data_IF_455450573690
#
_entry.id   IF_455450573690
#
_cell.length_a   1.000
_cell.length_b   1.000
_cell.length_c   1.000
_cell.angle_alpha   90.00
_cell.angle_beta   90.00
_cell.angle_gamma   90.00
#
_symmetry.space_group_name_H-M   'P 1'
#
loop_
_entity.id
_entity.type
_entity.pdbx_description
1 polymer ?
#
# COMPACT_ATOMS: atom_id res chain seq x y z
N UNK A 1 6.13 16.54 -12.32
CA UNK A 1 4.93 15.54 -12.16
C UNK A 1 4.00 15.59 -13.09
N UNK A 2 3.57 14.45 -13.58
CA UNK A 2 2.74 14.00 -14.21
C UNK A 2 1.91 13.18 -13.94
N UNK A 3 0.92 12.64 -15.04
CA UNK A 3 0.09 11.57 -14.71
C UNK A 3 0.48 10.35 -14.50
N UNK A 4 0.09 9.18 -13.77
CA UNK A 4 0.75 8.14 -13.18
C UNK A 4 1.25 7.31 -13.73
N UNK A 5 0.38 6.60 -15.25
CA UNK A 5 0.94 5.64 -15.97
C UNK A 5 2.46 6.18 -16.82
N UNK A 6 2.83 7.44 -17.12
CA UNK A 6 3.98 7.86 -17.59
C UNK A 6 4.86 7.66 -16.81
N UNK A 7 4.59 8.86 -15.43
CA UNK A 7 5.70 8.79 -14.57
C UNK A 7 5.68 7.29 -13.92
N UNK A 8 5.42 6.51 -13.40
CA UNK A 8 5.58 5.58 -13.02
C UNK A 8 6.57 4.29 -13.84
N UNK A 9 5.89 4.35 -15.66
CA UNK A 9 6.72 3.27 -16.21
C UNK A 9 8.01 3.99 -16.40
N UNK A 10 8.58 4.91 -16.52
CA UNK A 10 9.87 5.47 -16.65
C UNK A 10 10.65 5.17 -15.00
N UNK A 11 9.74 4.48 -13.96
CA UNK A 11 10.82 4.10 -12.72
C UNK A 11 11.60 2.65 -12.97
N UNK A 12 12.43 2.61 -12.38
CA UNK A 12 13.21 0.99 -11.93
C UNK A 12 12.75 1.04 -10.82
N UNK A 13 11.62 0.12 -10.47
CA UNK A 13 11.16 -0.65 -9.46
C UNK A 13 11.77 -1.98 -9.04
N UNK A 14 12.35 -2.49 -8.58
CA UNK A 14 13.17 -3.77 -7.99
C UNK A 14 12.55 -3.99 -6.63
N UNK A 15 13.55 -4.94 -6.53
CA UNK A 15 13.33 -5.60 -4.91
C UNK A 15 13.88 -4.96 -4.06
N UNK A 16 14.00 -3.22 -3.94
CA UNK A 16 14.92 -2.58 -2.89
C UNK A 16 13.95 -1.35 -2.62
N UNK A 17 12.87 -1.13 -3.92
CA UNK A 17 12.26 -0.13 -3.71
C UNK A 17 10.94 -0.73 -2.98
N UNK A 18 10.61 0.83 -1.77
CA UNK A 18 9.05 1.12 -1.41
C UNK A 18 8.87 2.01 -1.62
N UNK A 19 7.23 1.52 -2.46
CA UNK A 19 6.14 2.30 -2.83
C UNK A 19 5.50 2.89 -1.63
N UNK A 20 5.29 3.81 -1.44
CA UNK A 20 4.13 4.82 -0.52
C UNK A 20 3.04 5.17 -1.75
N UNK A 21 1.56 5.26 -1.15
CA UNK A 21 0.30 5.25 -1.82
C UNK A 21 -0.04 6.51 -1.00
N UNK A 22 0.63 8.14 -0.74
CA UNK A 22 -0.17 8.69 -0.06
C UNK A 22 -0.73 9.98 -0.68
N UNK A 23 -1.66 9.36 -1.33
CA UNK A 23 -2.42 11.51 -2.46
C UNK A 23 -3.60 11.75 -1.23
N UNK A 24 -4.22 12.50 -1.67
CA UNK A 24 -5.49 13.57 -1.67
C UNK A 24 -6.21 12.73 -2.63
N UNK A 25 -7.03 11.91 -2.58
CA UNK A 25 -8.02 11.39 -3.36
C UNK A 25 -8.35 9.48 -3.60
N UNK A 26 -9.68 9.29 -4.04
CA UNK A 26 -9.83 8.04 -4.28
C UNK A 26 -9.48 7.42 -5.66
N UNK A 27 -9.47 8.31 -6.56
CA UNK A 27 -9.08 7.48 -7.91
C UNK A 27 -8.03 7.54 -8.14
N UNK A 28 -6.89 8.36 -7.04
CA UNK A 28 -5.47 8.57 -8.09
C UNK A 28 -4.82 6.99 -6.96
N UNK A 29 -5.15 6.76 -5.94
CA UNK A 29 -4.81 5.73 -4.80
C UNK A 29 -5.10 4.33 -5.86
N UNK A 30 -6.07 4.41 -6.52
CA UNK A 30 -6.27 3.30 -7.39
C UNK A 30 -5.74 2.92 -8.49
N UNK A 31 -5.28 4.07 -9.19
CA UNK A 31 -4.69 4.17 -10.40
C UNK A 31 -3.17 3.97 -10.02
N UNK A 32 -2.50 4.58 -9.06
CA UNK A 32 -1.35 4.32 -8.00
C UNK A 32 -1.44 3.04 -8.07
N UNK A 33 -2.24 2.33 -7.29
CA UNK A 33 -1.73 0.74 -6.73
C UNK A 33 -1.92 0.43 -8.05
N UNK A 34 -2.87 0.26 -9.53
CA UNK A 34 -3.10 -0.75 -10.28
C UNK A 34 -1.58 -0.96 -10.84
N UNK A 35 -1.05 0.28 -10.93
CA UNK A 35 0.42 -0.44 -11.82
C UNK A 35 1.71 -0.59 -10.74
N UNK A 36 1.08 -0.24 -9.23
CA UNK A 36 2.31 -1.20 -8.57
C UNK A 36 1.88 -2.08 -7.69
N UNK A 37 1.07 -2.88 -7.48
CA UNK A 37 0.43 -3.82 -6.87
C UNK A 37 1.29 -5.11 -7.67
N UNK A 38 1.86 -4.98 -8.96
CA UNK A 38 1.89 -6.63 -9.63
C UNK A 38 3.81 -5.78 -9.62
N UNK A 39 4.64 -4.93 -9.59
CA UNK A 39 5.76 -4.63 -9.45
C UNK A 39 6.49 -5.60 -8.75
N UNK A 40 7.89 -5.76 -9.39
CA UNK A 40 8.27 -6.15 -8.01
C UNK A 40 9.27 -5.79 -6.90
N UNK A 41 8.72 -4.17 -6.41
CA UNK A 41 8.84 -3.32 -5.41
C UNK A 41 8.84 -4.69 -3.89
N UNK A 42 9.55 -4.52 -3.72
CA UNK A 42 10.04 -4.99 -2.09
C UNK A 42 8.77 -4.27 -1.27
N UNK A 43 8.06 -3.66 -1.09
CA UNK A 43 7.31 -3.09 -0.44
C UNK A 43 5.67 -2.19 -1.27
N UNK A 44 4.63 -2.02 -0.73
CA UNK A 44 3.86 -1.19 -1.69
C UNK A 44 2.65 -0.98 -0.51
N UNK A 45 2.57 0.26 -0.12
CA UNK A 45 1.48 0.42 1.26
C UNK A 45 0.73 1.76 0.38
N UNK A 46 -0.74 1.35 0.84
CA UNK A 46 -1.52 2.59 0.74
C UNK A 46 -2.21 2.97 1.86
N UNK A 47 -2.45 4.18 1.77
CA UNK A 47 -2.88 5.23 2.94
C UNK A 47 -4.46 5.44 2.28
N UNK A 48 -5.45 4.98 4.13
CA UNK A 48 -6.58 5.06 3.57
C UNK A 48 -7.47 4.53 5.06
N UNK A 49 -8.77 5.17 4.95
CA UNK A 49 -10.00 4.20 5.81
C UNK A 49 -9.56 2.92 5.27
N UNK A 50 -10.33 1.79 6.12
CA UNK A 50 -10.68 0.87 5.70
C UNK A 50 -11.76 0.51 4.70
N UNK A 51 -12.82 1.20 4.94
CA UNK A 51 -14.07 1.67 4.24
C UNK A 51 -13.38 1.83 2.80
N UNK A 52 -12.66 2.34 1.93
CA UNK A 52 -11.89 3.38 0.74
C UNK A 52 -11.13 2.38 0.27
N UNK A 53 -9.94 1.20 0.95
CA UNK A 53 -9.41 0.36 0.54
C UNK A 53 -9.73 -0.65 0.17
N UNK A 54 -11.33 -1.15 1.19
CA UNK A 54 -11.96 -2.29 0.08
C UNK A 54 -12.73 -1.86 -0.76
N UNK A 55 -12.91 -0.67 -1.23
CA UNK A 55 -13.36 -0.52 -2.62
C UNK A 55 -12.25 -0.59 -3.51
N UNK A 56 -10.88 0.63 -3.54
CA UNK A 56 -10.20 0.37 -4.11
C UNK A 56 -9.93 -1.45 -4.51
N UNK A 57 -9.75 -1.72 -3.32
CA UNK A 57 -9.10 -3.55 -3.82
C UNK A 57 -10.25 -4.36 -4.80
N UNK A 58 -11.58 -4.26 -4.53
CA UNK A 58 -12.96 -4.67 -5.23
C UNK A 58 -12.82 -4.00 -6.75
N UNK A 59 -13.06 -2.74 -6.87
CA UNK A 59 -12.35 -2.23 -8.43
C UNK A 59 -11.42 -2.40 -9.06
N UNK A 60 -10.27 -3.02 -8.45
CA UNK A 60 -8.85 -3.62 -8.88
C UNK A 60 -9.27 -5.05 -9.08
N UNK A 61 -9.68 -5.53 -8.28
CA UNK A 61 -10.10 -7.22 -8.56
C UNK A 61 -10.75 -7.43 -9.98
N UNK A 62 -11.78 -6.73 -9.73
CA UNK A 62 -12.83 -6.51 -11.20
C UNK A 62 -11.83 -6.20 -12.39
N UNK A 63 -10.85 -5.14 -12.36
CA UNK A 63 -9.94 -4.70 -13.50
C UNK A 63 -8.91 -5.89 -13.61
N UNK A 64 -9.06 -6.89 -12.96
CA UNK A 64 -8.09 -8.55 -13.10
C UNK A 64 -6.88 -8.30 -12.44
N UNK A 65 -6.44 -7.27 -11.38
CA UNK A 65 -5.39 -7.49 -10.41
C UNK A 65 -5.46 -8.95 -9.78
N UNK A 66 -4.65 -9.50 -9.24
CA UNK A 66 -4.53 -10.79 -8.75
C UNK A 66 -5.02 -10.69 -7.22
N UNK A 67 -5.55 -11.31 -6.83
CA UNK A 67 -5.55 -10.93 -5.29
C UNK A 67 -4.10 -11.57 -4.43
N UNK A 68 -3.25 -12.65 -5.20
CA UNK A 68 -2.05 -12.09 -4.88
C UNK A 68 -1.66 -11.68 -4.37
N UNK A 69 -1.61 -10.49 -5.37
CA UNK A 69 -0.85 -9.43 -5.35
C UNK A 69 -1.34 -8.70 -4.69
N UNK A 70 -3.07 -8.21 -4.48
CA UNK A 70 -3.17 -7.45 -3.36
C UNK A 70 -2.87 -7.54 -2.42
N UNK A 71 -3.03 -9.18 -1.86
CA UNK A 71 -2.65 -9.61 -0.66
C UNK A 71 -1.33 -9.37 -0.10
N UNK A 72 -0.23 -8.79 -0.96
CA UNK A 72 1.03 -8.68 -0.35
C UNK A 72 1.30 -6.66 -0.20
N UNK A 73 0.07 -5.98 -0.23
CA UNK A 73 -0.24 -4.23 0.08
C UNK A 73 -0.51 -4.24 1.28
N UNK A 74 -0.12 -3.15 1.83
CA UNK A 74 0.08 -2.78 3.21
C UNK A 74 -0.62 -1.88 2.89
N UNK A 75 -2.06 -1.97 3.28
CA UNK A 75 -3.45 -1.12 3.22
C UNK A 75 -4.45 -1.61 4.66
N UNK A 76 -4.84 -0.77 5.39
CA UNK A 76 -4.24 0.54 5.60
C UNK A 76 -2.44 0.35 5.89
N UNK A 77 -1.73 1.05 5.40
CA UNK A 77 -0.18 1.17 6.02
C UNK A 77 0.19 2.02 7.48
N UNK A 78 1.03 1.23 7.91
CA UNK A 78 1.61 1.78 9.62
C UNK A 78 0.91 0.90 10.08
N UNK A 79 1.82 0.72 11.37
CA UNK A 79 1.26 0.24 12.81
C UNK A 79 0.08 0.67 13.56
N UNK A 80 -0.70 0.13 13.97
CA UNK A 80 -1.75 0.48 14.42
C UNK A 80 -1.09 0.55 16.05
N UNK A 81 -0.97 2.11 16.28
CA UNK A 81 -0.34 3.19 17.53
C UNK A 81 -1.41 3.59 18.33
N UNK A 82 -2.82 4.15 17.55
CA UNK A 82 -3.76 4.60 17.74
C UNK A 82 -3.71 6.02 17.45
N UNK A 83 -2.35 6.17 16.46
CA UNK A 83 -2.43 7.90 15.96
C UNK A 83 -3.90 8.50 15.35
N UNK A 84 -3.36 9.80 15.83
CA UNK A 84 -4.56 10.97 15.56
C UNK A 84 -3.54 12.10 15.19
N UNK A 85 -2.50 12.02 14.97
CA UNK A 85 -2.13 13.50 14.15
C UNK A 85 -1.39 12.56 12.99
N UNK A 86 -1.28 13.84 12.39
CA UNK A 86 -0.25 13.68 11.15
C UNK A 86 1.47 12.83 11.52
N UNK A 87 2.46 13.69 12.53
CA UNK A 87 3.30 12.84 13.08
C UNK A 87 3.06 11.75 13.45
N UNK A 88 2.01 11.32 14.13
CA UNK A 88 2.44 10.21 14.78
C UNK A 88 1.90 9.04 13.55
N UNK A 89 0.74 9.01 12.68
CA UNK A 89 0.76 8.90 11.25
C UNK A 89 2.19 8.53 10.73
N UNK A 90 3.22 9.30 10.89
CA UNK A 90 4.51 9.33 10.17
C UNK A 90 5.37 8.70 10.77
N UNK A 91 5.40 8.40 11.93
CA UNK A 91 6.00 7.78 12.95
C UNK A 91 5.55 6.27 12.41
N UNK A 92 3.98 5.97 12.44
CA UNK A 92 3.82 4.45 12.76
C UNK A 92 3.92 3.67 11.05
N UNK A 93 4.01 4.71 10.18
CA UNK A 93 4.42 4.10 8.89
C UNK A 93 6.07 4.08 8.89
N UNK A 94 6.89 4.77 9.14
CA UNK A 94 8.35 4.62 9.42
C UNK A 94 8.63 3.12 10.03
N UNK A 95 8.08 3.00 11.11
CA UNK A 95 8.18 2.20 12.01
C UNK A 95 7.64 0.90 11.12
N UNK A 96 6.78 0.52 10.46
CA UNK A 96 6.47 -0.20 9.54
C UNK A 96 7.65 -0.87 8.36
N UNK A 97 8.28 0.32 7.79
CA UNK A 97 9.03 0.41 6.84
C UNK A 97 10.36 -0.36 7.52
N UNK A 98 11.00 0.22 8.47
CA UNK A 98 12.21 -0.56 9.31
C UNK A 98 11.92 -1.96 9.67
N UNK A 99 10.69 -2.47 9.98
CA UNK A 99 10.45 -3.32 10.62
C UNK A 99 10.67 -4.40 9.47
N UNK A 100 9.77 -4.22 7.84
CA UNK A 100 10.21 -4.73 7.10
C UNK A 100 11.29 -5.23 6.31
N UNK A 101 11.95 -3.93 6.41
CA UNK A 101 13.38 -4.11 5.81
C UNK A 101 13.96 -5.49 6.49
N UNK A 102 13.68 -4.94 8.54
CA UNK A 102 14.96 -5.58 9.14
C UNK A 102 14.13 -6.84 9.50
N UNK A 103 13.19 -7.40 9.18
CA UNK A 103 12.49 -8.66 9.72
C UNK A 103 12.19 -9.64 8.28
N UNK A 104 11.89 -8.85 7.11
CA UNK A 104 11.64 -9.26 5.59
C UNK A 104 10.14 -9.64 5.71
N UNK A 105 9.58 -10.46 6.32
CA UNK A 105 8.38 -9.95 6.71
C UNK A 105 7.94 -10.06 7.95
N UNK A 106 7.06 -8.71 8.04
CA UNK A 106 6.34 -8.34 9.68
C UNK A 106 5.48 -9.73 9.90
N UNK A 107 5.43 -10.22 11.16
CA UNK A 107 4.27 -10.94 11.92
C UNK A 107 3.01 -10.51 11.89
N UNK A 108 1.84 -11.17 11.76
CA UNK A 108 0.65 -10.73 11.22
C UNK A 108 -0.21 -10.30 12.42
N UNK A 109 0.58 -10.38 13.60
CA UNK A 109 0.48 -9.94 14.64
C UNK A 109 0.55 -8.34 15.10
N UNK A 110 1.52 -7.88 14.66
CA UNK A 110 1.89 -6.56 14.40
C UNK A 110 1.44 -5.64 12.74
N UNK A 111 0.78 -6.21 12.07
CA UNK A 111 -0.40 -5.54 11.12
C UNK A 111 -1.39 -5.37 11.15
N UNK A 112 -2.23 -4.06 11.08
CA UNK A 112 -3.06 -3.74 10.70
C UNK A 112 -4.03 -4.77 10.03
N UNK A 113 -5.34 -5.71 10.66
CA UNK A 113 -6.16 -6.84 9.82
C UNK A 113 -6.31 -6.36 8.43
N UNK A 114 -5.74 -6.92 7.36
CA UNK A 114 -5.77 -6.46 6.08
C UNK A 114 -7.32 -6.35 5.89
N UNK A 115 -7.87 -5.86 4.89
CA UNK A 115 -9.15 -5.63 4.01
C UNK A 115 -9.43 -6.81 3.28
N UNK A 116 -8.63 -7.18 2.49
CA UNK A 116 -8.79 -8.13 1.25
C UNK A 116 -10.17 -9.43 1.65
N UNK A 117 -9.87 -9.92 2.80
CA UNK A 117 -10.76 -10.66 3.22
C UNK A 117 -12.40 -10.64 3.29
N UNK A 118 -12.37 -9.64 3.65
CA UNK A 118 -13.71 -8.54 3.67
C UNK A 118 -14.15 -8.35 2.02
N UNK A 119 -13.43 -8.18 1.43
CA UNK A 119 -14.07 -8.16 -0.44
C UNK A 119 -13.52 -9.37 -1.15
#
# INVERSE_FOLDING_TARGET
VGPFDTSLSGLEINDQTYCLIVTRGHQHDEEALYHLAETPARYVGMIGSRRKIKLIFSDLLAEGISRDALAKVFAPLGFEIGSQTVPEIAISILAELIAHRNLGEIPATLRSPGVLEEV
#
